data_IF_879248338895
#
_entry.id   IF_879248338895
#
_cell.length_a   1.000
_cell.length_b   1.000
_cell.length_c   1.000
_cell.angle_alpha   90.00
_cell.angle_beta   90.00
_cell.angle_gamma   90.00
#
_symmetry.space_group_name_H-M   'P 1'
#
loop_
_entity.id
_entity.type
_entity.pdbx_description
1 polymer ?
#
# COMPACT_ATOMS: atom_id res chain seq x y z
N UNK A 1 3.41 9.82 -4.35
CA UNK A 1 5.17 9.12 -4.37
C UNK A 1 4.79 10.02 -5.99
N UNK A 2 4.54 10.05 -7.13
CA UNK A 2 4.88 10.61 -8.37
C UNK A 2 5.43 12.26 -7.99
N UNK A 3 4.47 12.55 -7.48
CA UNK A 3 4.71 13.87 -7.41
C UNK A 3 6.15 14.19 -6.86
N UNK A 4 6.57 13.69 -5.71
CA UNK A 4 8.09 13.55 -5.49
C UNK A 4 9.00 13.37 -6.07
N UNK A 5 8.92 12.51 -6.59
CA UNK A 5 9.91 12.33 -7.90
C UNK A 5 9.78 13.32 -9.33
N UNK A 6 8.49 14.10 -9.42
CA UNK A 6 8.84 15.19 -10.33
C UNK A 6 9.40 16.51 -9.74
N UNK A 7 8.69 16.93 -8.49
CA UNK A 7 9.04 17.81 -7.61
C UNK A 7 10.56 18.27 -7.31
N UNK A 8 11.29 16.69 -6.98
CA UNK A 8 12.54 16.26 -6.23
C UNK A 8 13.80 15.50 -7.26
N UNK A 9 13.92 15.89 -8.39
CA UNK A 9 14.93 15.37 -9.68
C UNK A 9 15.59 14.85 -8.80
N UNK A 10 16.94 15.94 -8.16
CA UNK A 10 17.95 15.95 -7.77
C UNK A 10 18.05 15.17 -6.44
N UNK A 11 16.79 14.66 -6.14
CA UNK A 11 17.28 14.24 -4.47
C UNK A 11 17.76 12.55 -5.00
N UNK A 12 18.84 12.74 -3.90
CA UNK A 12 20.17 11.70 -3.61
C UNK A 12 19.47 10.53 -2.79
N UNK A 13 18.85 10.97 -1.60
CA UNK A 13 18.88 10.23 -0.40
C UNK A 13 18.29 10.06 0.12
N UNK A 14 16.90 9.50 0.74
CA UNK A 14 15.77 9.21 1.13
C UNK A 14 16.21 9.09 3.17
N UNK A 15 15.81 9.49 4.09
CA UNK A 15 15.62 9.42 5.68
C UNK A 15 14.11 8.90 5.79
N UNK A 16 13.63 7.62 5.71
CA UNK A 16 12.18 7.67 5.79
C UNK A 16 12.12 7.42 7.82
N UNK A 17 10.63 7.77 8.17
CA UNK A 17 10.84 7.64 9.48
C UNK A 17 10.84 5.58 10.00
N UNK A 18 10.88 4.87 9.00
CA UNK A 18 10.94 3.11 9.31
C UNK A 18 11.63 2.89 8.43
N UNK A 19 12.31 1.90 8.78
CA UNK A 19 13.69 1.09 7.27
C UNK A 19 15.15 1.90 7.43
N UNK A 20 16.09 1.78 6.85
CA UNK A 20 17.56 2.40 6.33
C UNK A 20 17.09 3.43 5.56
N UNK A 21 18.01 4.38 5.62
CA UNK A 21 17.80 5.03 4.81
C UNK A 21 19.15 5.21 3.46
N UNK A 22 18.29 5.49 2.13
CA UNK A 22 18.99 5.05 1.23
C UNK A 22 18.65 5.85 -0.14
N UNK A 23 18.93 5.30 -1.28
CA UNK A 23 19.19 5.75 -2.50
C UNK A 23 17.75 6.83 -3.02
N UNK A 24 16.98 7.79 -3.05
CA UNK A 24 15.78 8.30 -3.60
C UNK A 24 15.23 7.53 -4.07
N UNK A 25 15.62 7.56 -5.49
CA UNK A 25 14.76 7.02 -6.43
C UNK A 25 14.35 5.83 -6.63
N UNK A 26 15.45 4.74 -6.03
CA UNK A 26 15.27 3.17 -5.86
C UNK A 26 13.74 3.03 -4.81
N UNK A 27 13.94 3.91 -3.57
CA UNK A 27 13.20 4.28 -2.39
C UNK A 27 11.58 4.46 -2.82
N UNK A 28 11.84 5.49 -3.48
CA UNK A 28 10.54 6.20 -4.44
C UNK A 28 9.35 5.22 -5.43
N UNK A 29 10.16 4.40 -6.20
CA UNK A 29 9.84 3.36 -7.38
C UNK A 29 9.79 2.12 -6.54
N UNK A 30 10.20 1.66 -5.29
CA UNK A 30 9.76 0.55 -4.52
C UNK A 30 8.20 1.01 -3.78
N UNK A 31 7.92 2.38 -2.95
CA UNK A 31 7.01 2.55 -2.51
C UNK A 31 6.10 2.69 -3.53
N UNK A 32 5.89 3.55 -4.80
CA UNK A 32 5.21 3.23 -5.69
C UNK A 32 4.42 2.10 -6.11
N UNK A 33 5.60 0.94 -6.32
CA UNK A 33 5.33 -0.04 -6.66
C UNK A 33 4.57 -1.12 -5.27
N UNK A 34 4.57 -0.83 -4.20
CA UNK A 34 3.76 -1.54 -3.10
C UNK A 34 2.48 -0.60 -2.87
N UNK A 35 2.23 0.31 -3.36
CA UNK A 35 0.64 1.07 -3.17
C UNK A 35 -0.02 0.77 -4.47
N UNK A 36 0.72 0.80 -5.48
CA UNK A 36 -0.22 0.43 -7.15
C UNK A 36 -0.38 -0.80 -6.60
N UNK A 37 0.54 -1.51 -6.08
CA UNK A 37 -0.02 -3.46 -5.80
C UNK A 37 -0.98 -3.64 -5.30
N UNK A 38 -0.86 -2.87 -3.97
CA UNK A 38 -1.89 -3.07 -2.23
C UNK A 38 -3.21 -2.73 -3.48
N UNK A 39 -3.62 -1.18 -4.15
CA UNK A 39 -4.76 -0.73 -4.52
C UNK A 39 -5.28 -1.86 -5.80
N UNK A 40 -4.26 -2.26 -6.47
CA UNK A 40 -5.10 -3.49 -7.54
C UNK A 40 -5.53 -4.91 -6.97
N UNK A 41 -4.59 -5.00 -5.89
CA UNK A 41 -5.73 -6.06 -5.20
C UNK A 41 -6.80 -5.98 -4.35
N UNK A 42 -7.10 -4.76 -3.97
CA UNK A 42 -7.93 -4.20 -3.23
C UNK A 42 -8.81 -4.13 -4.26
N UNK A 43 -8.82 -3.24 -5.08
CA UNK A 43 -10.04 -3.42 -6.48
C UNK A 43 -10.73 -4.55 -7.08
N UNK A 44 -9.38 -5.52 -6.87
CA UNK A 44 -9.83 -6.67 -7.63
C UNK A 44 -10.54 -7.57 -6.54
N UNK A 45 -10.55 -7.70 -5.26
CA UNK A 45 -11.44 -7.95 -4.26
C UNK A 45 -13.09 -7.39 -4.52
N UNK A 46 -12.60 -5.81 -4.74
CA UNK A 46 -14.17 -5.19 -4.78
C UNK A 46 -14.63 -5.37 -5.80
N UNK A 47 -14.15 -6.08 -7.23
CA UNK A 47 -14.62 -5.95 -8.14
C UNK A 47 -15.86 -7.16 -7.98
N UNK A 48 -15.73 -7.59 -7.21
CA UNK A 48 -17.35 -9.17 -6.58
C UNK A 48 -18.36 -8.12 -6.23
N UNK A 49 -18.59 -7.98 -5.16
CA UNK A 49 -19.91 -7.65 -4.69
C UNK A 49 -19.93 -6.31 -3.60
N UNK A 50 -18.49 -5.50 -4.08
CA UNK A 50 -18.75 -3.94 -3.60
C UNK A 50 -17.73 -4.04 -2.34
N UNK A 51 -17.49 -5.33 -1.39
CA UNK A 51 -17.44 -5.29 -0.32
C UNK A 51 -15.66 -6.33 -0.52
N UNK A 52 -15.04 -6.20 0.49
CA UNK A 52 -13.32 -6.56 0.82
C UNK A 52 -14.22 -8.00 1.24
N UNK A 53 -14.11 -9.00 1.14
CA UNK A 53 -14.60 -9.98 2.58
C UNK A 53 -13.40 -10.46 3.70
N UNK A 54 -13.54 -10.44 4.68
CA UNK A 54 -12.41 -11.57 5.81
C UNK A 54 -11.38 -12.17 5.03
N UNK A 55 -11.85 -13.27 4.38
CA UNK A 55 -11.08 -14.17 3.39
C UNK A 55 -10.37 -13.36 2.61
N UNK A 56 -10.67 -12.46 1.73
CA UNK A 56 -9.67 -11.30 0.78
C UNK A 56 -8.72 -10.89 1.61
N UNK A 57 -9.32 -10.14 2.38
CA UNK A 57 -8.45 -9.40 3.20
C UNK A 57 -7.17 -10.11 3.63
N UNK A 58 -7.14 -11.26 3.92
CA UNK A 58 -6.18 -12.46 4.67
C UNK A 58 -5.60 -12.62 3.50
N UNK A 59 -6.11 -12.98 2.36
CA UNK A 59 -4.89 -13.34 1.13
C UNK A 59 -4.45 -12.51 0.55
N UNK A 60 -5.41 -10.86 0.52
CA UNK A 60 -4.71 -9.65 -0.22
C UNK A 60 -3.47 -9.13 0.89
N UNK A 61 -3.43 -9.43 2.52
CA UNK A 61 -2.25 -9.45 3.09
C UNK A 61 -1.09 -10.61 3.08
N UNK A 62 -1.46 -11.97 2.90
CA UNK A 62 -0.20 -12.60 2.39
C UNK A 62 0.33 -12.44 1.14
N UNK A 63 -0.71 -12.33 0.12
CA UNK A 63 0.04 -12.00 -0.92
C UNK A 63 1.60 -10.40 -1.02
N UNK A 64 0.56 -9.47 -0.58
CA UNK A 64 1.32 -8.39 0.01
C UNK A 64 3.16 -8.92 0.67
N UNK A 65 2.81 -9.69 2.05
CA UNK A 65 4.13 -10.55 2.51
C UNK A 65 5.19 -11.55 1.83
N UNK A 66 4.41 -12.12 0.83
CA UNK A 66 5.20 -12.58 0.07
C UNK A 66 5.97 -11.84 -1.01
N UNK A 67 5.41 -10.75 -1.78
CA UNK A 67 6.29 -9.98 -2.41
C UNK A 67 7.01 -8.75 -2.42
N UNK A 68 6.92 -8.20 -0.83
CA UNK A 68 7.48 -7.35 -0.33
C UNK A 68 7.68 -7.89 1.06
N UNK A 69 8.70 -8.93 1.71
CA UNK A 69 9.35 -9.08 2.59
C UNK A 69 10.05 -8.17 3.51
N UNK A 70 10.21 -6.85 3.00
CA UNK A 70 11.09 -6.73 4.03
C UNK A 70 10.65 -5.28 4.65
N UNK A 71 9.46 -4.99 3.59
CA UNK A 71 8.23 -4.33 4.62
C UNK A 71 7.62 -4.91 5.92
N UNK A 72 8.37 -3.83 6.59
CA UNK A 72 7.93 -4.93 8.43
C UNK A 72 6.76 -3.53 8.78
N UNK A 73 6.24 -4.13 10.04
CA UNK A 73 4.74 -3.32 10.43
C UNK A 73 5.51 -2.59 11.30
N UNK A 74 4.47 -1.14 11.91
CA UNK A 74 4.99 -0.35 12.40
C UNK A 74 4.60 -0.91 14.28
N UNK A 75 5.67 0.29 15.24
CA UNK A 75 5.71 -0.49 16.08
C UNK A 75 4.38 -0.92 16.77
N UNK A 76 3.80 -2.15 17.34
CA UNK A 76 2.59 -2.40 18.26
C UNK A 76 1.83 -2.79 17.61
N UNK A 77 2.08 -2.81 16.04
CA UNK A 77 0.54 -3.47 15.04
C UNK A 77 1.28 -5.13 14.68
N UNK A 78 1.03 -6.02 14.04
CA UNK A 78 1.73 -6.80 13.34
C UNK A 78 1.33 -5.86 11.65
N UNK A 79 1.97 -6.32 10.29
CA UNK A 79 2.08 -5.88 9.73
C UNK A 79 0.35 -6.30 8.68
N UNK A 80 -0.32 -7.37 9.53
CA UNK A 80 -1.52 -8.14 8.87
C UNK A 80 -2.43 -6.84 9.50
N UNK A 81 -2.26 -6.51 10.79
CA UNK A 81 -3.56 -5.35 11.73
C UNK A 81 -3.15 -4.41 10.74
N UNK A 82 -1.98 -3.72 10.47
CA UNK A 82 -1.86 -2.61 9.54
C UNK A 82 -2.54 -2.52 7.87
N UNK A 83 -2.16 -3.49 7.19
CA UNK A 83 -3.01 -4.42 6.32
C UNK A 83 -4.19 -4.00 6.32
N UNK A 84 -4.87 -4.82 7.31
CA UNK A 84 -6.22 -4.57 7.43
C UNK A 84 -7.19 -3.68 7.28
N UNK A 85 -6.43 -2.95 8.47
CA UNK A 85 -7.09 -1.67 8.64
C UNK A 85 -6.74 -0.73 6.79
N UNK A 86 -5.91 -0.36 6.61
CA UNK A 86 -5.31 0.01 5.20
C UNK A 86 -6.50 -0.42 4.26
N UNK A 87 -6.40 -1.56 4.38
CA UNK A 87 -7.29 -2.64 3.54
C UNK A 87 -9.21 -1.59 3.57
N UNK A 88 -9.51 -1.79 4.99
CA UNK A 88 -10.59 -1.31 5.18
C UNK A 88 -11.38 0.33 4.72
N UNK A 89 -10.06 0.97 4.99
CA UNK A 89 -10.11 2.50 4.83
C UNK A 89 -10.09 2.66 3.28
N UNK A 90 -9.11 2.11 2.77
CA UNK A 90 -9.07 1.89 0.88
C UNK A 90 -10.58 1.74 0.49
N UNK A 91 -10.81 0.43 1.02
CA UNK A 91 -12.20 -0.28 -0.08
C UNK A 91 -13.44 0.94 0.21
N UNK A 92 -13.59 1.69 1.87
CA UNK A 92 -14.52 2.81 2.04
C UNK A 92 -14.50 3.71 0.91
N UNK A 93 -13.00 4.33 0.70
CA UNK A 93 -12.94 5.56 -0.27
C UNK A 93 -13.35 5.01 -1.24
N UNK A 94 -12.79 4.21 -2.02
CA UNK A 94 -13.13 3.30 -3.69
C UNK A 94 -14.62 3.40 -3.63
N UNK A 95 -15.88 2.91 -2.56
CA UNK A 95 -16.66 2.49 -2.78
C UNK A 95 -17.56 4.14 -2.55
N UNK A 96 -17.07 4.91 -2.15
CA UNK A 96 -17.68 6.26 -1.97
C UNK A 96 -17.46 7.02 -3.38
N UNK A 97 -16.23 6.71 -3.93
CA UNK A 97 -15.53 7.21 -5.26
C UNK A 97 -17.21 6.59 -6.81
N UNK A 98 -17.24 5.59 -6.43
CA UNK A 98 -17.96 4.90 -7.30
C UNK A 98 -19.97 4.81 -7.24
N UNK A 99 -20.02 5.33 -5.80
CA UNK A 99 -21.22 5.97 -6.01
C UNK A 99 -21.21 7.43 -6.01
N UNK A 100 -20.57 7.92 -6.49
CA UNK A 100 -20.42 9.97 -6.60
C UNK A 100 -20.98 10.39 -7.30
N UNK A 101 -21.67 9.14 -9.27
CA UNK A 101 -22.55 9.49 -9.94
C UNK A 101 -23.83 9.92 -10.21
#
# INVERSE_FOLDING_TARGET
>A
MEALREDYPDLQTIYPSHGEPGSAMPLIEAEIEYLATFQNLVTEGLAGDGEVTTKEKAAIAAEMEKRFPEYKGAAGLTRRDLLEQDLDWLAGQLAEEDSGE
#
